data_IF_528433352352
#
_entry.id   IF_528433352352
#
_cell.length_a   1.000
_cell.length_b   1.000
_cell.length_c   1.000
_cell.angle_alpha   90.00
_cell.angle_beta   90.00
_cell.angle_gamma   90.00
#
_symmetry.space_group_name_H-M   'P 1'
#
loop_
_entity.id
_entity.type
_entity.pdbx_description
1 polymer ?
#
# COMPACT_ATOMS: atom_id res chain seq x y z
N UNK A 1 -19.26 19.09 -13.19
CA UNK A 1 -18.24 17.67 -14.20
C UNK A 1 -19.12 16.56 -13.37
N UNK A 2 -19.47 15.21 -14.35
CA UNK A 2 -20.01 14.46 -13.67
C UNK A 2 -19.07 13.41 -12.93
N UNK A 3 -19.10 12.89 -11.54
CA UNK A 3 -18.40 11.78 -11.38
C UNK A 3 -19.17 10.52 -11.78
N UNK A 4 -18.38 9.92 -13.00
CA UNK A 4 -18.74 8.37 -13.40
C UNK A 4 -17.95 7.72 -12.53
N UNK A 5 -18.16 6.97 -11.63
CA UNK A 5 -17.40 5.42 -10.90
C UNK A 5 -18.27 4.61 -11.66
N UNK A 6 -16.99 3.93 -12.80
CA UNK A 6 -17.05 2.85 -13.00
C UNK A 6 -15.92 1.69 -12.62
N UNK A 7 -16.45 0.95 -11.27
CA UNK A 7 -15.22 0.15 -10.73
C UNK A 7 -14.08 -0.68 -11.58
N UNK A 8 -12.98 0.41 -11.30
CA UNK A 8 -11.93 -0.16 -12.46
C UNK A 8 -11.44 -0.98 -12.58
N UNK A 9 -11.88 -2.48 -13.20
CA UNK A 9 -11.23 -3.67 -13.05
C UNK A 9 -9.75 -3.57 -12.64
N UNK A 10 -9.46 -5.02 -11.87
CA UNK A 10 -7.92 -4.55 -11.30
C UNK A 10 -6.59 -4.60 -12.57
N UNK A 11 -5.94 -3.39 -11.92
CA UNK A 11 -5.16 -2.80 -13.38
C UNK A 11 -3.55 -3.30 -12.87
N UNK A 12 -2.74 -3.47 -13.29
CA UNK A 12 -1.38 -3.35 -12.92
C UNK A 12 -0.61 -1.90 -12.92
N UNK A 13 -0.66 -1.07 -12.08
CA UNK A 13 0.03 -0.03 -11.82
C UNK A 13 1.19 0.34 -12.36
N UNK A 14 1.42 1.43 -13.11
CA UNK A 14 2.68 1.77 -13.90
C UNK A 14 3.02 2.74 -13.29
N UNK A 15 2.67 4.16 -12.38
CA UNK A 15 3.58 5.32 -11.44
C UNK A 15 2.78 4.89 -10.03
N UNK A 16 3.21 5.68 -9.13
CA UNK A 16 3.00 5.48 -7.39
C UNK A 16 1.62 6.56 -7.96
N UNK A 17 1.56 7.58 -9.11
CA UNK A 17 0.26 8.37 -9.20
C UNK A 17 -1.20 7.54 -9.96
N UNK A 18 -1.17 6.15 -10.20
CA UNK A 18 -2.16 5.38 -10.67
C UNK A 18 -2.51 4.88 -8.94
N UNK A 19 -1.63 4.82 -7.83
CA UNK A 19 -2.14 4.86 -6.71
C UNK A 19 -3.36 5.53 -6.20
N UNK A 20 -4.62 5.08 -5.27
CA UNK A 20 -5.40 6.09 -4.25
C UNK A 20 -5.55 5.72 -3.00
N UNK A 21 -5.51 6.35 -2.06
CA UNK A 21 -5.88 6.15 -0.82
C UNK A 21 -6.91 4.82 -0.11
N UNK A 22 -7.08 3.66 0.33
CA UNK A 22 -8.17 3.28 -0.02
C UNK A 22 -8.84 2.53 -0.85
N UNK A 23 -7.30 2.10 -2.18
CA UNK A 23 -7.60 1.63 -2.90
C UNK A 23 -6.62 -0.26 -1.97
N UNK A 24 -7.62 -1.02 -2.88
CA UNK A 24 -6.81 -2.72 -2.31
C UNK A 24 -5.33 -2.85 -3.42
N UNK A 25 -4.70 -3.39 -3.21
CA UNK A 25 -3.55 -3.89 -3.58
C UNK A 25 -2.79 -5.37 -3.56
N UNK A 26 -2.19 -6.19 -4.25
CA UNK A 26 -2.15 -7.26 -4.25
C UNK A 26 -0.55 -7.08 -4.62
N UNK A 27 0.84 -7.17 -3.62
CA UNK A 27 2.36 -6.88 -3.99
C UNK A 27 3.06 -8.60 -2.95
N UNK A 28 4.19 -8.36 -3.76
CA UNK A 28 5.29 -9.31 -3.50
C UNK A 28 5.99 -8.54 -1.54
N UNK A 29 5.87 -9.81 -0.77
CA UNK A 29 6.88 -9.68 0.55
C UNK A 29 8.25 -10.64 0.13
N UNK A 30 9.28 -9.97 0.63
CA UNK A 30 10.45 -11.48 0.46
C UNK A 30 10.13 -12.80 0.89
N UNK A 31 10.78 -13.96 0.62
CA UNK A 31 9.99 -14.98 -0.01
C UNK A 31 9.47 -15.35 -0.66
N UNK A 32 8.60 -14.59 -1.75
CA UNK A 32 7.92 -14.67 -2.68
C UNK A 32 6.40 -14.94 -2.36
N UNK A 33 6.16 -13.83 -1.03
CA UNK A 33 4.83 -14.31 -0.46
C UNK A 33 4.19 -13.12 -1.07
N UNK A 34 2.78 -14.01 -1.38
CA UNK A 34 2.33 -13.11 -1.77
C UNK A 34 1.46 -12.28 -0.76
N UNK A 35 0.67 -10.66 -0.72
CA UNK A 35 0.24 -10.63 0.11
C UNK A 35 -0.42 -9.19 -0.25
N UNK A 36 -2.28 -9.16 0.51
CA UNK A 36 -2.98 -8.11 -0.14
C UNK A 36 -3.38 -7.24 1.07
N UNK A 37 -3.52 -6.03 0.82
CA UNK A 37 -4.09 -4.87 1.99
C UNK A 37 -5.08 -3.57 1.17
N UNK A 38 -5.23 -2.53 1.96
CA UNK A 38 -5.48 -1.27 1.50
C UNK A 38 -4.76 -0.31 2.08
N UNK A 39 -4.35 0.49 0.73
CA UNK A 39 -3.26 1.52 0.80
C UNK A 39 -3.78 2.56 1.61
N UNK A 40 -2.61 2.51 2.67
CA UNK A 40 -3.23 3.89 3.62
C UNK A 40 -1.88 4.83 3.42
N UNK A 41 -0.76 4.99 2.68
CA UNK A 41 0.33 6.08 2.35
C UNK A 41 0.78 5.83 0.68
N UNK A 42 0.96 6.89 0.22
CA UNK A 42 1.79 6.69 -1.04
C UNK A 42 3.23 7.93 -0.86
N UNK A 43 3.76 7.72 -0.67
CA UNK A 43 5.74 9.09 -0.44
C UNK A 43 6.74 7.89 -0.05
N UNK A 44 7.49 8.79 -0.05
CA UNK A 44 9.10 8.89 0.79
C UNK A 44 9.14 8.81 2.26
N UNK A 45 9.97 8.02 2.27
CA UNK A 45 10.37 7.01 3.74
C UNK A 45 11.75 7.66 3.95
N UNK A 46 11.79 8.31 5.39
CA UNK A 46 13.63 8.68 5.38
C UNK A 46 14.69 7.67 5.40
N UNK A 47 15.37 7.86 4.47
CA UNK A 47 16.41 7.47 4.07
C UNK A 47 16.50 6.52 3.38
N UNK A 48 15.27 6.82 2.51
CA UNK A 48 14.91 5.89 0.86
C UNK A 48 14.50 6.75 0.13
N UNK A 49 15.34 5.87 -1.53
CA UNK A 49 14.93 6.69 -2.77
C UNK A 49 14.03 6.40 -3.35
N UNK A 50 13.28 5.23 -3.07
CA UNK A 50 12.00 5.02 -3.91
C UNK A 50 11.07 5.49 -3.21
N UNK A 51 9.93 5.17 -3.88
CA UNK A 51 8.40 5.98 -3.29
C UNK A 51 7.88 4.50 -2.34
N UNK A 52 7.37 4.68 -1.55
CA UNK A 52 6.80 3.11 -0.63
C UNK A 52 5.71 3.19 -0.10
N UNK A 53 4.56 2.14 -0.51
CA UNK A 53 3.21 2.47 -0.20
C UNK A 53 2.64 1.75 1.19
N UNK A 54 2.29 2.14 2.26
CA UNK A 54 1.89 1.97 3.32
C UNK A 54 0.79 1.52 3.63
N UNK A 55 0.82 0.02 3.51
CA UNK A 55 -0.56 -0.64 3.80
C UNK A 55 -0.82 -1.20 4.89
N UNK A 56 -2.37 -1.13 5.04
CA UNK A 56 -3.03 -2.10 5.99
C UNK A 56 -3.10 -3.39 5.42
N UNK A 57 -2.76 -4.58 5.66
CA UNK A 57 -3.17 -5.95 5.60
C UNK A 57 -4.47 -6.39 6.15
N UNK A 58 -4.93 -7.28 5.17
CA UNK A 58 -5.96 -7.87 5.58
C UNK A 58 -5.43 -9.05 6.98
N UNK A 59 -4.74 -9.58 6.87
CA UNK A 59 -4.73 -10.30 7.90
C UNK A 59 -3.41 -9.63 9.25
N UNK A 60 -3.23 -10.50 9.85
CA UNK A 60 -2.58 -10.01 11.30
C UNK A 60 -1.23 -10.24 11.27
N UNK A 61 -0.28 -10.02 9.76
CA UNK A 61 0.95 -10.71 9.90
C UNK A 61 1.57 -9.25 9.47
N UNK A 62 1.33 -7.77 9.46
CA UNK A 62 2.20 -7.01 9.62
C UNK A 62 3.02 -6.38 10.62
N UNK A 63 3.40 -4.90 10.86
CA UNK A 63 5.26 -5.44 11.59
C UNK A 63 4.66 -4.26 12.42
N UNK A 64 3.86 -3.43 12.22
CA UNK A 64 3.44 -1.90 12.95
C UNK A 64 1.91 -1.65 12.66
N UNK A 65 1.66 -0.23 12.96
CA UNK A 65 0.32 0.17 13.65
C UNK A 65 0.40 1.24 12.79
N UNK A 66 1.47 1.75 11.56
CA UNK A 66 1.48 2.73 10.40
C UNK A 66 2.52 3.64 10.79
N UNK A 67 3.42 3.20 11.85
CA UNK A 67 4.57 3.87 12.24
C UNK A 67 5.90 3.52 11.66
N UNK A 68 7.06 4.25 10.89
CA UNK A 68 8.03 3.85 10.80
C UNK A 68 9.45 4.72 11.29
N UNK A 69 10.17 4.59 11.62
CA UNK A 69 11.31 4.94 12.68
C UNK A 69 10.31 6.01 13.67
N UNK A 70 9.83 5.30 14.63
CA UNK A 70 8.84 6.99 15.38
C UNK A 70 8.35 7.31 14.97
N UNK A 71 8.40 7.83 13.84
CA UNK A 71 7.25 8.67 13.01
C UNK A 71 5.53 7.60 12.23
N UNK A 72 4.49 8.69 12.56
CA UNK A 72 3.24 7.99 12.69
C UNK A 72 3.06 8.35 11.03
N UNK A 73 2.90 7.74 10.08
CA UNK A 73 2.08 7.96 8.17
C UNK A 73 0.73 7.86 8.27
N UNK A 74 0.57 6.83 8.89
CA UNK A 74 -0.82 6.32 8.69
C UNK A 74 -1.42 5.71 10.24
N UNK A 75 -2.87 4.94 10.12
CA UNK A 75 -3.10 4.59 11.05
C UNK A 75 -4.10 2.74 10.91
N UNK A 76 -3.49 1.79 11.24
CA UNK A 76 -4.53 0.97 11.62
C UNK A 76 -4.29 -0.18 12.96
N UNK A 77 -4.96 -1.37 12.45
CA UNK A 77 -4.97 -1.82 13.72
C UNK A 77 -3.68 -2.45 13.98
N UNK A 78 -3.10 -3.27 15.45
CA UNK A 78 -1.88 -3.44 15.88
C UNK A 78 -1.56 -4.27 14.98
N UNK A 79 -0.10 -4.69 14.49
CA UNK A 79 0.65 -5.78 13.56
C UNK A 79 -0.17 -5.81 12.02
N UNK A 80 -0.94 -4.89 11.53
CA UNK A 80 -1.27 -5.23 10.10
C UNK A 80 -0.75 -3.86 9.13
N UNK A 81 0.25 -2.63 9.92
CA UNK A 81 0.81 -2.15 9.06
C UNK A 81 2.02 -2.75 8.22
N UNK A 82 2.45 -2.05 6.91
CA UNK A 82 3.67 -2.34 6.47
C UNK A 82 3.83 -1.67 5.72
N UNK A 83 5.22 -1.44 4.82
CA UNK A 83 5.48 -0.57 4.42
C UNK A 83 6.09 -1.20 3.15
N UNK A 84 5.50 -1.13 1.94
CA UNK A 84 6.10 -1.83 0.83
C UNK A 84 6.74 -0.92 -0.61
N UNK A 85 8.04 -1.26 -1.30
CA UNK A 85 8.22 -0.28 -2.55
C UNK A 85 6.78 0.00 -3.35
N UNK A 86 6.90 0.49 -4.14
CA UNK A 86 5.86 0.60 -5.23
C UNK A 86 6.26 -0.49 -6.15
N UNK A 87 7.73 -0.69 -6.70
CA UNK A 87 8.24 -1.95 -7.28
C UNK A 87 7.62 -2.69 -7.13
N UNK A 88 7.20 -3.61 -6.10
CA UNK A 88 6.69 -4.40 -5.41
C UNK A 88 4.98 -4.75 -5.41
N UNK A 89 4.42 -3.90 -5.85
CA UNK A 89 2.88 -3.42 -5.81
C UNK A 89 2.46 -4.23 -7.86
N UNK A 90 1.90 -5.35 -7.42
CA UNK A 90 1.30 -5.95 -9.03
C UNK A 90 -0.18 -5.32 -9.60
N UNK A 91 -0.73 -5.46 -8.62
CA UNK A 91 -2.36 -5.01 -8.89
C UNK A 91 -2.84 -4.45 -8.38
N UNK A 92 -3.62 -3.16 -8.11
CA UNK A 92 -4.57 -2.80 -7.52
C UNK A 92 -6.05 -2.38 -8.13
N UNK A 93 -6.81 -2.27 -7.03
CA UNK A 93 -8.46 -2.11 -7.23
C UNK A 93 -8.76 -0.96 -6.36
N UNK A 94 -10.53 -0.85 -6.42
CA UNK A 94 -11.15 0.10 -5.81
C UNK A 94 -11.36 -0.90 -4.43
#
# INVERSE_FOLDING_TARGET
>A
MVKRSLPRRAFAPRSPGDLMLGYCIKFTRPGGKLSRGTVRYIGHLPTRDEIFVGVELDGYDGKHSGTFQGTKYFTCSPNKGIFTPFSKVIMAWE
#
